data_IF_905919490434
#
_entry.id   IF_905919490434
#
_cell.length_a   1.000
_cell.length_b   1.000
_cell.length_c   1.000
_cell.angle_alpha   90.00
_cell.angle_beta   90.00
_cell.angle_gamma   90.00
#
_symmetry.space_group_name_H-M   'P 1'
#
loop_
_entity.id
_entity.type
_entity.pdbx_description
1 polymer ?
#
# COMPACT_ATOMS: atom_id res chain seq x y z
N UNK A 1 -4.09 6.10 -19.50
CA UNK A 1 -3.21 4.89 -19.28
C UNK A 1 -3.95 3.62 -18.77
N UNK A 2 -4.39 3.90 -17.85
CA UNK A 2 -5.24 2.60 -17.22
C UNK A 2 -6.63 1.88 -18.90
N UNK A 3 -7.16 3.00 -18.97
CA UNK A 3 -7.36 2.82 -20.35
C UNK A 3 -6.70 1.39 -21.74
N UNK A 4 -5.32 1.70 -21.69
CA UNK A 4 -4.51 0.93 -23.14
C UNK A 4 -4.11 -0.34 -21.93
N UNK A 5 -4.87 -0.62 -21.12
CA UNK A 5 -4.81 -1.87 -20.19
C UNK A 5 -6.27 -2.49 -20.44
N UNK A 6 -7.10 -1.63 -20.67
CA UNK A 6 -8.25 -1.90 -21.42
C UNK A 6 -9.12 -1.95 -19.84
N UNK A 7 -8.95 -1.27 -18.69
CA UNK A 7 -9.65 -0.70 -17.55
C UNK A 7 -10.91 0.95 -18.11
N UNK A 8 -12.26 1.01 -17.30
CA UNK A 8 -12.85 1.86 -17.80
C UNK A 8 -13.18 2.81 -17.12
N UNK A 9 -13.38 3.51 -16.79
CA UNK A 9 -13.84 4.78 -15.67
C UNK A 9 -15.16 4.07 -14.81
N UNK A 10 -15.78 3.64 -15.73
CA UNK A 10 -17.19 2.76 -14.79
C UNK A 10 -16.61 1.59 -13.68
N UNK A 11 -15.77 1.40 -14.13
CA UNK A 11 -14.77 0.37 -13.06
C UNK A 11 -14.47 0.38 -11.68
N UNK A 12 -14.15 1.78 -12.11
CA UNK A 12 -14.33 2.21 -10.22
C UNK A 12 -14.36 3.68 -9.92
N UNK A 13 -15.08 4.17 -10.99
CA UNK A 13 -15.20 5.76 -10.67
C UNK A 13 -16.56 6.00 -9.42
N UNK A 14 -16.89 5.09 -9.15
CA UNK A 14 -18.06 5.00 -7.59
C UNK A 14 -17.70 4.18 -6.46
N UNK A 15 -15.91 4.30 -6.53
CA UNK A 15 -15.41 3.88 -5.38
C UNK A 15 -15.27 5.66 -4.44
N UNK A 16 -15.69 5.51 -3.47
CA UNK A 16 -15.37 6.31 -2.76
C UNK A 16 -14.13 6.34 -1.89
N UNK A 17 -13.37 7.67 -2.25
CA UNK A 17 -11.63 7.94 -1.83
C UNK A 17 -11.78 9.17 -1.24
N UNK A 18 -10.85 9.05 -0.19
CA UNK A 18 -10.96 10.39 0.63
C UNK A 18 -9.17 11.00 -0.23
N UNK A 19 -9.59 12.47 -0.24
CA UNK A 19 -8.03 13.14 -1.17
C UNK A 19 -7.54 13.62 -0.11
N UNK A 20 -5.74 13.17 -0.03
CA UNK A 20 -5.17 13.87 0.64
C UNK A 20 -5.23 15.40 1.10
N UNK A 21 -5.00 15.70 2.56
CA UNK A 21 -4.95 17.08 2.87
C UNK A 21 -3.61 17.98 1.92
N UNK A 22 -2.57 17.41 1.75
CA UNK A 22 -1.28 17.62 1.29
C UNK A 22 -1.52 17.96 0.00
N UNK A 23 -2.35 17.53 -0.77
CA UNK A 23 -2.52 17.18 -2.29
C UNK A 23 -2.06 18.49 -3.05
N UNK A 24 -2.86 20.02 -2.53
CA UNK A 24 -1.81 21.05 -2.79
C UNK A 24 -0.81 21.87 -2.45
N UNK A 25 -0.42 21.08 -1.90
CA UNK A 25 1.07 21.84 -0.99
C UNK A 25 1.98 21.91 -1.99
N UNK A 26 2.66 23.18 -1.43
CA UNK A 26 3.59 23.43 -2.52
C UNK A 26 5.58 23.00 -2.30
N UNK A 27 6.13 23.19 -2.88
CA UNK A 27 7.46 21.59 -2.72
C UNK A 27 8.55 22.70 -2.72
N UNK A 28 8.29 24.11 -2.55
CA UNK A 28 9.59 25.08 -2.56
C UNK A 28 10.29 25.36 -1.33
N UNK A 29 9.74 24.77 -0.13
CA UNK A 29 10.28 24.80 0.87
C UNK A 29 11.29 22.96 1.15
N UNK A 30 10.94 22.42 0.57
CA UNK A 30 11.02 21.01 0.18
C UNK A 30 12.65 20.71 -0.15
N UNK A 31 12.93 19.58 -0.27
CA UNK A 31 14.35 18.79 -0.87
C UNK A 31 13.85 19.11 -1.93
N UNK A 32 14.95 20.28 -2.82
CA UNK A 32 14.64 20.01 -4.42
C UNK A 32 14.48 18.73 -5.13
N UNK A 33 15.24 17.64 -5.12
CA UNK A 33 14.63 16.29 -5.53
C UNK A 33 13.51 15.85 -5.49
N UNK A 34 12.51 16.38 -4.66
CA UNK A 34 11.27 16.11 -4.25
C UNK A 34 10.27 16.74 -5.64
N UNK A 35 10.72 17.93 -6.13
CA UNK A 35 9.93 18.76 -7.29
C UNK A 35 10.49 18.53 -8.48
N UNK A 36 12.14 18.06 -8.21
CA UNK A 36 12.68 17.07 -9.63
C UNK A 36 11.88 15.55 -10.23
N UNK A 37 11.37 14.63 -9.00
CA UNK A 37 10.93 13.87 -9.20
C UNK A 37 9.31 13.84 -9.43
N UNK A 38 8.71 15.01 -8.81
CA UNK A 38 7.49 15.43 -9.32
C UNK A 38 7.68 15.61 -10.69
N UNK A 39 8.10 16.19 -11.41
CA UNK A 39 8.28 16.69 -13.03
C UNK A 39 8.42 15.27 -13.88
N UNK A 40 9.69 14.65 -13.34
CA UNK A 40 10.08 13.09 -14.13
C UNK A 40 9.09 12.21 -13.91
N UNK A 41 8.03 12.11 -13.23
CA UNK A 41 6.67 11.27 -13.08
C UNK A 41 5.60 12.07 -13.81
N UNK A 42 5.54 13.26 -14.14
CA UNK A 42 4.69 14.13 -14.88
C UNK A 42 4.85 13.63 -16.58
N UNK A 43 6.15 13.24 -16.81
CA UNK A 43 6.42 12.39 -18.47
C UNK A 43 5.68 11.51 -18.93
N UNK A 44 5.33 10.45 -17.56
CA UNK A 44 4.35 9.15 -17.52
C UNK A 44 3.12 9.40 -17.87
N UNK A 45 3.00 10.69 -18.45
CA UNK A 45 1.38 10.98 -18.13
C UNK A 45 1.05 11.96 -17.32
N UNK A 46 0.53 13.13 -17.84
CA UNK A 46 0.52 14.50 -16.59
C UNK A 46 -0.76 14.12 -15.51
N UNK A 47 -0.29 14.28 -14.59
CA UNK A 47 -2.02 14.82 -13.74
C UNK A 47 -1.57 16.01 -13.54
N UNK A 48 -2.90 17.13 -13.57
CA UNK A 48 -3.17 18.47 -13.43
C UNK A 48 -4.19 18.92 -13.04
N UNK A 49 -5.24 18.01 -12.84
CA UNK A 49 -6.15 18.73 -12.19
C UNK A 49 -6.58 17.80 -10.80
N UNK A 50 -7.38 18.27 -9.89
CA UNK A 50 -8.03 17.62 -8.95
C UNK A 50 -9.15 16.09 -9.32
N UNK A 51 -9.63 16.36 -10.51
CA UNK A 51 -10.24 15.03 -10.95
C UNK A 51 -9.14 14.40 -11.26
N UNK A 52 -8.32 14.49 -12.38
CA UNK A 52 -7.49 13.44 -12.53
C UNK A 52 -6.43 12.66 -11.32
N UNK A 53 -6.38 13.47 -9.99
CA UNK A 53 -5.80 12.75 -8.85
C UNK A 53 -7.11 11.73 -8.23
N UNK A 54 -8.48 12.18 -8.29
CA UNK A 54 -9.39 11.57 -7.86
C UNK A 54 -9.65 10.55 -8.27
N UNK A 55 -9.91 9.97 -10.03
CA UNK A 55 -9.71 9.29 -10.50
C UNK A 55 -7.95 8.41 -10.10
N UNK A 56 -7.24 8.81 -10.24
CA UNK A 56 -6.29 8.05 -9.84
C UNK A 56 -6.20 6.83 -8.51
N UNK A 57 -6.49 7.98 -7.51
CA UNK A 57 -6.82 7.35 -6.00
C UNK A 57 -7.79 6.35 -6.66
N UNK A 58 -9.09 6.10 -6.51
CA UNK A 58 -10.09 5.22 -6.95
C UNK A 58 -9.31 4.32 -7.93
N UNK A 59 -8.38 4.34 -8.84
CA UNK A 59 -8.25 3.53 -10.10
C UNK A 59 -7.20 2.28 -8.67
N UNK A 60 -6.60 3.37 -8.46
CA UNK A 60 -5.72 2.43 -7.32
C UNK A 60 -6.07 1.45 -6.07
N UNK A 61 -7.16 2.02 -5.83
CA UNK A 61 -8.02 1.27 -4.87
C UNK A 61 -8.83 0.29 -5.37
N UNK A 62 -8.80 0.42 -6.64
CA UNK A 62 -9.94 -0.15 -7.83
C UNK A 62 -8.77 -1.86 -7.57
N UNK A 63 -7.59 -1.11 -7.73
CA UNK A 63 -6.81 -2.63 -8.09
C UNK A 63 -6.36 -2.87 -6.78
N UNK A 64 -6.15 -2.12 -6.00
CA UNK A 64 -6.19 -2.65 -4.51
C UNK A 64 -7.15 -4.14 -4.10
N UNK A 65 -8.89 -3.75 -4.72
CA UNK A 65 -9.46 -4.55 -4.19
C UNK A 65 -9.53 -5.86 -5.31
N UNK A 66 -8.61 -5.58 -6.15
CA UNK A 66 -8.53 -6.83 -7.35
C UNK A 66 -7.44 -8.06 -6.74
N UNK A 67 -6.38 -7.58 -6.11
CA UNK A 67 -5.96 -7.79 -5.23
C UNK A 67 -6.32 -8.67 -4.30
N UNK A 68 -7.11 -7.57 -3.32
CA UNK A 68 -8.10 -8.48 -1.77
C UNK A 68 -8.91 -10.04 -2.28
N UNK A 69 -9.33 -9.73 -3.88
CA UNK A 69 -10.18 -11.02 -4.29
C UNK A 69 -9.08 -12.29 -4.70
N UNK A 70 -7.99 -12.23 -4.63
CA UNK A 70 -7.14 -13.30 -4.86
C UNK A 70 -6.37 -13.58 -3.79
N UNK A 71 -6.54 -12.78 -2.66
CA UNK A 71 -6.15 -13.38 -1.48
C UNK A 71 -7.01 -13.83 -0.83
N UNK A 72 -8.31 -13.42 -1.30
CA UNK A 72 -9.51 -14.05 -0.86
C UNK A 72 -9.69 -15.68 -0.96
N UNK A 73 -9.19 -15.91 -2.51
CA UNK A 73 -9.18 -17.12 -3.04
C UNK A 73 -8.08 -17.78 -2.19
N UNK A 74 -7.28 -17.49 -1.85
CA UNK A 74 -6.05 -18.62 -1.48
C UNK A 74 -6.34 -18.45 0.08
N UNK A 75 -7.10 -17.66 1.07
CA UNK A 75 -7.60 -17.98 2.25
C UNK A 75 -8.56 -18.92 1.93
N UNK A 76 -9.32 -18.64 1.10
CA UNK A 76 -10.59 -19.94 1.27
C UNK A 76 -10.47 -21.14 1.03
N UNK A 77 -9.43 -21.46 0.38
CA UNK A 77 -8.92 -22.93 -0.36
C UNK A 77 -8.09 -23.24 0.42
N UNK A 78 -7.50 -22.24 2.00
CA UNK A 78 -6.89 -22.68 3.41
C UNK A 78 -7.68 -23.11 4.10
N UNK A 79 -8.96 -22.72 4.08
CA UNK A 79 -9.97 -23.04 5.00
C UNK A 79 -11.02 -24.07 4.13
N UNK A 80 -10.94 -24.76 3.38
CA UNK A 80 -11.99 -25.65 2.37
C UNK A 80 -11.07 -26.95 2.84
N UNK A 81 -9.34 -27.00 2.62
CA UNK A 81 -8.47 -27.78 2.86
C UNK A 81 -7.96 -28.38 4.46
N UNK A 82 -9.00 -27.41 5.95
CA UNK A 82 -8.99 -27.77 6.64
C UNK A 82 -7.49 -27.07 7.54
N UNK A 83 -6.80 -26.53 6.79
CA UNK A 83 -5.20 -26.05 7.37
C UNK A 83 -5.16 -24.34 8.02
N UNK A 84 -6.28 -23.97 8.11
CA UNK A 84 -6.41 -22.28 7.99
C UNK A 84 -5.94 -22.41 9.98
N UNK A 85 -6.65 -23.58 11.27
CA UNK A 85 -6.13 -23.46 12.37
C UNK A 85 -4.78 -23.85 12.44
N UNK A 86 -3.93 -24.49 11.61
CA UNK A 86 -2.73 -24.74 11.91
C UNK A 86 -1.90 -23.40 10.59
N UNK A 87 -2.14 -22.71 10.42
CA UNK A 87 -1.46 -21.74 9.46
C UNK A 87 -1.61 -20.16 10.30
N UNK A 88 -0.02 -19.60 10.37
CA UNK A 88 0.00 -18.13 10.44
C UNK A 88 -0.08 -17.57 9.28
N UNK A 89 -0.67 -16.73 8.78
CA UNK A 89 -1.31 -15.68 7.67
C UNK A 89 -0.60 -14.40 8.22
N UNK A 90 0.04 -13.98 7.37
CA UNK A 90 1.06 -12.44 7.46
C UNK A 90 0.31 -11.48 6.05
N UNK A 91 0.18 -10.45 6.46
CA UNK A 91 -0.17 -9.38 5.19
C UNK A 91 0.80 -8.16 5.21
N UNK A 92 1.67 -7.78 4.94
CA UNK A 92 2.85 -6.75 4.60
C UNK A 92 2.25 -6.01 3.14
N UNK A 93 2.86 -5.22 3.37
CA UNK A 93 3.41 -4.40 1.97
C UNK A 93 5.03 -3.54 1.87
N UNK A 94 5.30 -3.13 0.77
CA UNK A 94 7.21 -3.49 0.50
C UNK A 94 7.33 -2.05 1.10
N UNK A 95 6.17 -0.78 0.66
CA UNK A 95 6.41 -0.03 0.94
C UNK A 95 4.70 0.56 0.88
N UNK A 96 4.58 2.08 1.09
CA UNK A 96 3.25 2.81 0.86
C UNK A 96 3.47 3.22 -0.64
N UNK A 97 2.08 4.42 -0.73
CA UNK A 97 2.45 5.43 -2.29
C UNK A 97 1.79 6.41 -1.85
N UNK A 98 2.60 7.44 -2.46
CA UNK A 98 2.08 9.08 -2.39
C UNK A 98 0.63 9.15 -1.90
N UNK A 99 0.38 8.60 -3.26
CA UNK A 99 -1.55 8.61 -3.60
C UNK A 99 -1.73 10.21 -3.72
N UNK A 100 -0.91 10.73 -4.36
CA UNK A 100 -1.63 11.93 -4.78
C UNK A 100 -1.09 13.26 -3.87
N UNK A 101 -0.39 13.01 -2.82
CA UNK A 101 -0.11 13.41 -1.46
C UNK A 101 1.01 14.30 -1.86
N UNK A 102 1.39 15.59 -1.12
CA UNK A 102 2.05 16.54 -0.86
C UNK A 102 2.75 17.39 -2.48
N UNK A 103 1.34 17.74 -3.24
CA UNK A 103 1.52 18.59 -4.24
C UNK A 103 1.20 17.03 -5.71
N UNK A 104 0.78 16.36 -5.08
CA UNK A 104 -0.39 16.10 -6.45
C UNK A 104 1.46 14.61 -7.15
N UNK A 105 2.07 14.28 -5.95
CA UNK A 105 3.01 13.61 -5.99
C UNK A 105 2.61 12.01 -6.05
N UNK A 106 3.53 11.11 -7.04
CA UNK A 106 3.08 9.14 -7.33
C UNK A 106 4.22 8.97 -7.00
N UNK A 107 4.28 7.97 -6.48
CA UNK A 107 5.21 7.26 -6.13
C UNK A 107 6.18 7.77 -5.18
N UNK A 108 6.91 6.39 -4.74
CA UNK A 108 7.35 6.36 -3.35
C UNK A 108 9.11 6.97 -3.07
N UNK A 109 9.55 7.53 -4.42
CA UNK A 109 11.51 8.05 -4.39
C UNK A 109 10.68 9.12 -3.64
N UNK A 110 11.92 9.55 -3.00
CA UNK A 110 12.96 11.02 -2.57
C UNK A 110 12.07 11.11 -1.50
N UNK A 111 11.13 10.64 -0.80
CA UNK A 111 11.20 11.18 0.57
C UNK A 111 10.47 9.77 1.88
N UNK A 112 10.04 10.62 2.43
CA UNK A 112 10.50 9.97 4.12
C UNK A 112 8.72 9.88 4.36
N UNK A 113 7.46 10.86 3.51
CA UNK A 113 6.63 10.59 4.38
C UNK A 113 5.57 9.31 4.83
N UNK A 114 4.53 9.64 5.82
CA UNK A 114 3.93 9.04 6.45
C UNK A 114 3.19 7.54 5.35
N UNK A 115 2.81 8.93 3.97
CA UNK A 115 2.27 8.18 2.98
C UNK A 115 3.16 6.52 2.38
N UNK A 116 4.37 6.79 2.53
CA UNK A 116 5.55 6.16 1.46
C UNK A 116 5.70 5.08 3.11
N UNK A 117 6.19 5.58 3.91
CA UNK A 117 6.58 4.62 5.00
C UNK A 117 5.39 3.38 5.85
N UNK A 118 4.33 3.65 5.90
CA UNK A 118 3.15 3.61 6.82
C UNK A 118 2.80 2.07 6.23
N UNK A 119 3.44 1.11 6.34
CA UNK A 119 2.53 -0.34 5.50
C UNK A 119 1.38 -0.55 5.86
N UNK A 120 0.40 -1.53 5.73
CA UNK A 120 -0.39 -2.51 6.08
C UNK A 120 0.38 -3.47 6.80
N UNK A 121 0.90 -4.22 7.77
CA UNK A 121 1.41 -5.07 8.88
C UNK A 121 0.26 -5.94 9.93
N UNK A 122 -0.39 -7.34 9.45
CA UNK A 122 -1.32 -7.89 9.84
C UNK A 122 -0.90 -9.48 10.30
N UNK A 123 -0.22 -9.86 11.67
CA UNK A 123 -0.38 -10.96 11.94
C UNK A 123 -1.89 -12.16 12.23
N UNK A 124 -2.10 -13.19 11.56
CA UNK A 124 -3.39 -13.62 11.95
C UNK A 124 -2.82 -15.01 12.23
N UNK A 125 -2.89 -15.75 13.59
CA UNK A 125 -2.44 -16.78 14.39
C UNK A 125 -3.25 -17.50 15.09
N UNK A 126 -3.66 -18.47 14.52
CA UNK A 126 -5.03 -19.19 15.83
C UNK A 126 -4.71 -19.34 16.80
N UNK A 127 -3.31 -19.59 16.88
CA UNK A 127 -3.05 -19.83 18.58
C UNK A 127 -2.95 -19.06 19.63
N UNK A 128 -3.17 -17.03 18.94
CA UNK A 128 -3.08 -15.67 19.34
C UNK A 128 -4.42 -15.31 19.48
N UNK A 129 -4.91 -14.26 20.82
CA UNK A 129 -6.14 -13.71 21.24
C UNK A 129 -5.81 -12.43 20.07
N UNK A 130 -6.19 -11.75 19.00
CA UNK A 130 -6.75 -10.62 18.24
C UNK A 130 -6.16 -9.79 19.59
N UNK A 131 -5.09 -8.71 18.59
CA UNK A 131 -4.71 -7.34 19.85
C UNK A 131 -3.94 -6.27 18.73
N UNK A 132 -4.40 -5.03 18.58
CA UNK A 132 -3.78 -4.11 18.21
C UNK A 132 -2.39 -3.27 18.90
N UNK A 133 -1.65 -2.59 18.19
CA UNK A 133 -0.29 -1.80 18.85
C UNK A 133 -0.35 -1.08 18.41
N UNK A 134 0.54 0.16 18.76
CA UNK A 134 1.00 1.36 17.99
C UNK A 134 2.63 1.56 18.33
N UNK A 135 3.08 0.25 18.80
CA UNK A 135 4.30 0.38 19.10
C UNK A 135 5.32 0.48 17.12
N UNK A 136 6.15 0.84 17.13
CA UNK A 136 7.67 1.35 15.87
C UNK A 136 7.77 -0.29 15.63
N UNK A 137 7.27 -1.00 14.75
CA UNK A 137 8.27 -2.10 14.03
C UNK A 137 7.91 -1.63 12.51
N UNK A 138 8.94 -2.44 11.87
CA UNK A 138 9.60 -2.92 10.53
C UNK A 138 9.23 -3.64 9.84
N UNK A 139 9.69 -3.91 8.23
CA UNK A 139 10.30 -4.51 7.56
C UNK A 139 10.89 -5.78 7.89
N UNK A 140 11.72 -5.17 8.82
CA UNK A 140 13.79 -5.36 9.19
C UNK A 140 13.17 -6.50 10.54
N UNK A 141 12.25 -6.55 11.33
CA UNK A 141 11.56 -7.35 12.39
C UNK A 141 10.81 -8.42 11.89
N UNK A 142 10.84 -9.06 10.62
CA UNK A 142 9.56 -9.83 10.16
C UNK A 142 10.92 -11.02 10.05
N UNK A 143 11.88 -11.17 9.67
CA UNK A 143 12.58 -12.57 9.55
C UNK A 143 12.88 -13.01 11.13
N UNK A 144 13.23 -12.17 12.08
CA UNK A 144 13.68 -12.57 13.58
C UNK A 144 12.44 -12.78 14.12
N UNK A 145 11.12 -12.37 13.76
CA UNK A 145 9.66 -12.59 14.14
C UNK A 145 9.89 -14.12 13.41
N UNK A 146 9.50 -14.16 12.26
CA UNK A 146 9.10 -15.44 11.75
C UNK A 146 10.51 -16.61 12.27
N UNK A 147 11.53 -16.27 12.39
CA UNK A 147 12.36 -17.21 13.02
C UNK A 147 12.48 -17.59 14.01
N UNK A 148 12.05 -17.04 15.61
CA UNK A 148 11.15 -16.79 16.66
C UNK A 148 9.94 -17.81 16.54
N UNK A 149 9.38 -17.56 15.80
CA UNK A 149 7.80 -18.53 15.63
C UNK A 149 8.41 -19.70 15.39
N UNK A 150 9.24 -20.10 14.10
CA UNK A 150 9.64 -21.40 13.43
C UNK A 150 10.29 -22.36 14.78
N UNK A 151 10.91 -21.91 15.62
CA UNK A 151 11.50 -22.14 16.49
C UNK A 151 13.16 -21.92 16.69
N UNK A 152 13.87 -21.31 15.34
CA UNK A 152 14.82 -21.37 14.62
C UNK A 152 15.48 -19.87 15.48
N UNK A 153 16.87 -19.90 15.55
CA UNK A 153 17.82 -18.85 16.02
C UNK A 153 17.55 -17.57 15.51
N UNK A 154 16.90 -16.59 16.03
CA UNK A 154 16.46 -15.37 15.11
C UNK A 154 17.98 -14.74 15.12
N UNK A 155 19.27 -14.57 15.28
CA UNK A 155 20.64 -14.00 15.34
C UNK A 155 21.02 -14.85 13.80
N UNK A 156 20.58 -15.27 13.85
CA UNK A 156 21.37 -16.01 12.48
C UNK A 156 20.90 -15.29 10.99
#
# INVERSE_FOLDING_TARGET
>A
LYQAAGYKDKDFEDIPVRMPVSLSEELDTKPYVQTAWKKLCQLNGPITTEDQARKYIQFYAYLSSLVDREIARVLLELDRNGYKDDTLIIRISDHGDMAMAHGMQRQKMYNVYRETLNIPMIFSNPNLSPQTTESLSGLVDIMSTLATIAGADPSK
#
